data_IF_262552236524
#
_entry.id   IF_262552236524
#
_cell.length_a   1.000
_cell.length_b   1.000
_cell.length_c   1.000
_cell.angle_alpha   90.00
_cell.angle_beta   90.00
_cell.angle_gamma   90.00
#
_symmetry.space_group_name_H-M   'P 1'
#
loop_
_entity.id
_entity.type
_entity.pdbx_description
1 polymer ?
#
# COMPACT_ATOMS: atom_id res chain seq x y z
N UNK A 1 5.79 3.97 -18.91
CA UNK A 1 4.44 4.93 -19.44
C UNK A 1 3.26 3.74 -18.88
N UNK A 2 3.37 2.41 -19.16
CA UNK A 2 2.12 1.78 -19.25
C UNK A 2 1.36 1.85 -17.86
N UNK A 3 1.87 2.00 -16.90
CA UNK A 3 0.94 2.18 -15.46
C UNK A 3 0.40 3.38 -15.11
N UNK A 4 1.03 4.48 -16.00
CA UNK A 4 -0.04 5.76 -16.10
C UNK A 4 -1.27 5.52 -17.37
N UNK A 5 -1.18 4.83 -17.99
CA UNK A 5 -2.30 4.21 -19.23
C UNK A 5 -3.16 3.29 -18.72
N UNK A 6 -3.04 2.68 -17.50
CA UNK A 6 -3.65 2.17 -16.35
C UNK A 6 -3.81 0.38 -16.67
N UNK A 7 -2.42 0.18 -16.97
CA UNK A 7 -2.38 -1.18 -17.29
C UNK A 7 -2.30 -1.98 -15.74
N UNK A 8 -2.66 -1.77 -14.79
CA UNK A 8 -3.39 -1.95 -13.99
C UNK A 8 -4.85 -2.51 -13.72
N UNK A 9 -5.83 -2.20 -14.71
CA UNK A 9 -6.93 -2.51 -14.56
C UNK A 9 -7.26 -3.60 -15.23
N UNK A 10 -6.90 -5.11 -14.93
CA UNK A 10 -6.86 -6.31 -15.31
C UNK A 10 -7.83 -7.12 -14.49
N UNK A 11 -8.91 -7.76 -14.82
CA UNK A 11 -9.65 -8.46 -14.09
C UNK A 11 -9.67 -9.60 -13.43
N UNK A 12 -8.28 -10.22 -14.31
CA UNK A 12 -7.54 -11.83 -13.73
C UNK A 12 -5.94 -11.54 -13.19
N UNK A 13 -5.74 -10.38 -12.70
CA UNK A 13 -4.36 -9.87 -11.70
C UNK A 13 -3.06 -11.00 -12.42
N UNK A 14 -2.49 -11.87 -11.21
CA UNK A 14 -1.75 -12.82 -11.95
C UNK A 14 -2.37 -14.18 -12.92
N UNK A 15 -3.51 -14.19 -13.70
CA UNK A 15 -3.42 -14.82 -15.42
C UNK A 15 -3.42 -13.51 -16.32
N UNK A 16 -3.59 -12.19 -16.12
CA UNK A 16 -3.51 -11.33 -16.95
C UNK A 16 -2.03 -10.81 -16.96
N UNK A 17 -1.21 -11.52 -16.17
CA UNK A 17 0.38 -10.86 -16.42
C UNK A 17 0.69 -10.04 -15.10
N UNK A 18 -0.09 -9.87 -14.01
CA UNK A 18 0.69 -8.68 -13.21
C UNK A 18 1.31 -9.61 -12.27
N UNK A 19 2.28 -9.07 -12.10
CA UNK A 19 3.58 -9.30 -11.06
C UNK A 19 4.07 -8.46 -10.29
N UNK A 20 4.54 -8.71 -9.02
CA UNK A 20 5.63 -8.33 -8.65
C UNK A 20 6.79 -8.64 -8.51
N UNK A 21 7.34 -8.59 -9.41
CA UNK A 21 8.85 -9.07 -9.19
C UNK A 21 9.74 -7.91 -9.04
N UNK A 22 11.05 -8.22 -8.45
CA UNK A 22 12.00 -7.43 -8.12
C UNK A 22 12.19 -6.10 -8.85
N UNK A 23 11.55 -6.01 -9.68
CA UNK A 23 11.69 -4.36 -10.55
C UNK A 23 10.92 -3.74 -9.88
N UNK A 24 10.70 -2.43 -8.66
CA UNK A 24 10.12 -2.00 -8.15
C UNK A 24 8.16 -1.34 -9.14
N UNK A 25 8.38 -1.22 -10.48
CA UNK A 25 7.57 -0.55 -11.56
C UNK A 25 6.77 -1.82 -11.42
N UNK A 26 7.04 -3.07 -11.52
CA UNK A 26 6.33 -4.27 -11.48
C UNK A 26 5.38 -4.67 -9.99
N UNK A 27 6.21 -4.11 -8.97
CA UNK A 27 5.57 -4.30 -7.40
C UNK A 27 4.72 -3.11 -7.76
N UNK A 28 4.75 -2.14 -7.65
CA UNK A 28 3.39 -0.93 -7.92
C UNK A 28 2.67 -0.76 -8.96
N UNK A 29 2.64 -1.63 -9.94
CA UNK A 29 1.83 -2.15 -11.00
C UNK A 29 1.00 -3.08 -10.65
N UNK A 30 1.60 -3.91 -9.49
CA UNK A 30 0.77 -5.08 -8.73
C UNK A 30 0.03 -4.09 -7.48
N UNK A 31 0.39 -3.54 -6.75
CA UNK A 31 0.34 -2.53 -5.75
C UNK A 31 -1.43 -1.86 -6.52
N UNK A 32 -1.40 -1.22 -7.28
CA UNK A 32 -2.26 -0.89 -8.21
C UNK A 32 -3.01 -1.55 -8.55
N UNK A 33 -2.67 -2.49 -8.99
CA UNK A 33 -4.18 -3.40 -9.19
C UNK A 33 -4.85 -4.22 -8.07
N UNK A 34 -4.07 -4.59 -6.82
CA UNK A 34 -4.83 -4.80 -6.19
C UNK A 34 -5.65 -3.32 -4.91
N UNK A 35 -5.48 -2.79 -5.01
CA UNK A 35 -5.90 -1.46 -4.69
C UNK A 35 -7.13 -1.42 -5.52
N UNK A 36 -6.72 -1.49 -6.82
CA UNK A 36 -7.94 -1.08 -7.59
C UNK A 36 -9.03 -2.28 -7.33
N UNK A 37 -8.65 -3.25 -7.35
CA UNK A 37 -9.68 -4.43 -7.71
C UNK A 37 -10.55 -5.04 -6.72
N UNK A 38 -10.27 -3.83 -5.32
CA UNK A 38 -11.14 -4.34 -4.01
C UNK A 38 -11.59 -3.26 -3.34
N UNK A 39 -12.28 -3.37 -2.35
CA UNK A 39 -13.10 -2.08 -1.83
C UNK A 39 -12.83 -2.58 -0.33
N UNK A 40 -11.68 -2.89 0.50
CA UNK A 40 -11.36 -2.85 1.85
C UNK A 40 -9.52 -2.70 1.72
N UNK A 41 -9.10 -2.34 2.93
CA UNK A 41 -7.64 -3.07 3.33
C UNK A 41 -7.35 -4.02 3.53
N UNK A 42 -8.34 -4.53 4.05
CA UNK A 42 -7.88 -6.13 4.22
C UNK A 42 -8.18 -6.72 3.43
N UNK A 43 -8.85 -7.18 1.92
CA UNK A 43 -9.37 -7.90 0.79
C UNK A 43 -7.86 -7.13 0.05
N UNK A 44 -7.84 -6.01 -0.46
CA UNK A 44 -6.57 -5.43 -1.55
C UNK A 44 -5.36 -5.90 -0.56
N UNK A 45 -5.24 -5.66 0.97
CA UNK A 45 -3.46 -6.28 1.56
C UNK A 45 -3.81 -8.25 0.90
N UNK A 46 -4.58 -8.28 1.24
CA UNK A 46 -4.44 -10.26 1.01
C UNK A 46 -4.49 -10.52 -0.45
N UNK A 47 -4.91 -9.86 -1.55
CA UNK A 47 -5.07 -9.75 -2.59
C UNK A 47 -3.57 -9.19 -3.19
N UNK A 48 -2.98 -8.19 -2.97
CA UNK A 48 -1.38 -7.95 -3.19
C UNK A 48 -0.46 -8.90 -2.61
N UNK A 49 -0.23 -9.50 -1.21
CA UNK A 49 0.02 -10.90 -0.68
C UNK A 49 0.15 -11.81 -1.90
N UNK A 50 -0.97 -12.12 -2.18
CA UNK A 50 -1.40 -13.29 -2.75
C UNK A 50 -1.01 -13.56 -4.25
N UNK A 51 -0.75 -12.13 -4.78
CA UNK A 51 0.10 -12.22 -6.07
C UNK A 51 1.44 -12.97 -6.46
N UNK A 52 2.19 -13.02 -4.91
CA UNK A 52 2.81 -13.90 -5.07
C UNK A 52 4.36 -13.23 -5.74
N UNK A 53 5.46 -13.73 -5.85
CA UNK A 53 7.09 -13.09 -6.09
C UNK A 53 7.18 -12.58 -5.02
N UNK A 54 7.30 -11.30 -5.22
CA UNK A 54 8.25 -10.01 -4.25
C UNK A 54 7.12 -9.51 -3.44
N UNK A 55 6.47 -10.31 -2.69
CA UNK A 55 4.93 -9.73 -1.70
C UNK A 55 5.26 -8.76 -0.99
N UNK A 56 6.49 -8.87 -0.38
CA UNK A 56 6.97 -8.14 0.65
C UNK A 56 6.71 -6.64 0.08
N UNK A 57 7.77 -6.19 -0.56
CA UNK A 57 7.38 -5.01 -1.70
C UNK A 57 6.28 -4.83 -2.00
N UNK A 58 5.17 -5.57 -2.86
CA UNK A 58 4.05 -5.24 -3.22
C UNK A 58 3.21 -4.85 -2.18
N UNK A 59 3.13 -5.85 -1.05
CA UNK A 59 2.32 -5.31 0.43
C UNK A 59 2.54 -4.25 0.95
N UNK A 60 3.91 -3.93 0.75
CA UNK A 60 4.15 -2.42 1.58
C UNK A 60 3.96 -1.70 0.94
N UNK A 61 3.91 -1.54 -0.75
CA UNK A 61 3.48 -0.01 -1.48
C UNK A 61 2.10 0.00 -1.55
N UNK A 62 1.08 -1.04 -1.48
CA UNK A 62 -0.25 -1.07 -1.35
C UNK A 62 -0.51 -0.69 0.51
N UNK A 63 -0.07 -1.12 1.36
CA UNK A 63 0.10 -0.52 2.46
C UNK A 63 -0.29 0.89 2.58
N UNK A 64 1.10 2.18 2.41
CA UNK A 64 0.80 2.73 2.25
C UNK A 64 -0.22 3.71 1.49
N UNK A 65 -0.67 3.30 0.27
CA UNK A 65 -1.51 4.08 -0.35
C UNK A 65 -2.42 3.87 0.12
N UNK A 66 -3.16 2.44 0.24
CA UNK A 66 -4.46 1.73 0.73
C UNK A 66 -4.75 2.29 1.99
N UNK A 67 -3.30 2.55 3.19
CA UNK A 67 -3.34 2.88 4.15
C UNK A 67 -3.94 4.64 4.52
N UNK A 68 -3.17 5.79 3.77
CA UNK A 68 -3.83 6.84 3.40
C UNK A 68 -5.36 6.90 3.04
N UNK A 69 -5.26 6.12 2.11
CA UNK A 69 -7.11 6.04 1.79
C UNK A 69 -8.32 5.84 2.38
N UNK A 70 -7.90 4.53 2.91
CA UNK A 70 -8.83 4.20 3.81
C UNK A 70 -9.01 5.04 5.39
N UNK A 71 -7.51 4.82 5.64
CA UNK A 71 -7.60 5.64 7.14
C UNK A 71 -7.18 4.40 8.30
N UNK A 72 -6.07 4.82 9.08
CA UNK A 72 -6.06 3.82 10.13
C UNK A 72 -6.82 3.21 11.00
N UNK A 73 -8.09 3.90 10.87
CA UNK A 73 -9.48 2.93 11.79
C UNK A 73 -9.94 1.86 10.96
N UNK A 74 -9.43 1.56 10.01
CA UNK A 74 -10.34 1.17 8.87
C UNK A 74 -9.42 -0.35 8.75
N UNK A 75 -8.30 -0.37 8.89
CA UNK A 75 -7.53 -1.58 9.03
C UNK A 75 -7.84 -2.24 10.03
N UNK A 76 -7.66 -3.70 9.79
CA UNK A 76 -7.69 -4.71 10.78
C UNK A 76 -7.11 -4.90 12.24
N UNK A 77 -7.91 -4.65 13.38
CA UNK A 77 -7.29 -4.27 14.71
C UNK A 77 -6.21 -5.32 15.33
N UNK A 78 -6.41 -6.67 14.68
CA UNK A 78 -5.68 -7.80 14.73
C UNK A 78 -4.42 -7.91 14.23
N UNK A 79 -4.17 -7.31 13.23
CA UNK A 79 -3.08 -7.09 11.92
C UNK A 79 -1.99 -6.09 12.90
N UNK A 80 -3.10 -5.00 13.01
CA UNK A 80 -1.67 -3.41 13.72
C UNK A 80 -1.45 -4.01 15.16
N UNK A 81 -2.07 -4.76 16.02
CA UNK A 81 -1.86 -4.69 16.99
C UNK A 81 -0.50 -6.02 17.22
N UNK A 82 0.05 -7.10 16.23
CA UNK A 82 0.93 -7.53 15.89
C UNK A 82 2.45 -7.25 14.99
N UNK A 83 1.66 -5.57 15.25
CA UNK A 83 2.87 -4.92 13.96
C UNK A 83 4.14 -4.45 15.41
N UNK A 84 5.38 -5.04 15.05
CA UNK A 84 7.25 -5.08 15.60
C UNK A 84 7.01 -3.52 15.21
N UNK A 85 7.33 -3.47 16.63
CA UNK A 85 7.59 -1.41 17.16
C UNK A 85 6.31 -0.67 16.85
N UNK A 86 5.30 -0.92 17.01
CA UNK A 86 4.08 -0.05 16.86
C UNK A 86 3.90 1.19 17.41
N UNK A 87 4.80 0.82 18.66
CA UNK A 87 4.22 2.03 19.24
C UNK A 87 5.75 3.47 18.47
N UNK A 88 6.54 2.71 18.17
CA UNK A 88 7.76 3.29 17.20
C UNK A 88 7.31 4.62 16.04
N UNK A 89 6.45 3.22 15.45
CA UNK A 89 5.90 3.84 14.31
C UNK A 89 4.60 4.19 14.50
N UNK A 90 4.31 4.64 15.39
CA UNK A 90 2.76 5.67 15.67
C UNK A 90 3.18 7.01 16.48
N UNK A 91 4.39 6.81 16.97
CA UNK A 91 5.05 8.10 17.29
C UNK A 91 5.49 8.86 16.37
N UNK A 92 6.05 8.24 15.15
CA UNK A 92 6.92 8.71 14.41
C UNK A 92 5.96 9.19 13.49
N UNK A 93 5.35 9.00 12.52
CA UNK A 93 3.54 9.22 11.76
C UNK A 93 2.98 10.54 12.46
N UNK A 94 3.04 10.45 14.37
CA UNK A 94 2.26 11.58 14.68
C UNK A 94 3.25 13.04 14.86
N UNK A 95 4.26 12.72 14.90
CA UNK A 95 5.27 13.57 14.58
C UNK A 95 5.50 14.19 13.15
N UNK A 96 5.52 13.18 11.89
CA UNK A 96 5.78 13.67 11.11
C UNK A 96 4.46 14.60 10.47
N UNK A 97 3.32 14.06 10.82
CA UNK A 97 1.94 14.63 10.83
C UNK A 97 1.88 16.07 11.37
N UNK A 98 3.01 16.02 12.68
CA UNK A 98 3.02 17.41 13.22
C UNK A 98 3.69 18.43 12.56
N UNK A 99 5.00 18.05 11.98
CA UNK A 99 5.58 18.59 11.02
C UNK A 99 5.71 19.04 9.65
N UNK A 100 4.78 18.34 9.38
CA UNK A 100 3.64 18.70 7.83
C UNK A 100 3.06 19.92 7.69
N UNK A 101 2.09 20.13 8.78
CA UNK A 101 1.31 21.14 9.37
C UNK A 101 2.23 21.83 9.70
N UNK A 102 3.36 22.45 10.17
CA UNK A 102 3.65 23.37 10.68
C UNK A 102 3.91 24.85 9.24
N UNK A 103 3.33 25.63 9.54
CA UNK A 103 3.51 26.39 8.44
C UNK A 103 4.74 26.93 8.25
N UNK A 104 5.23 27.04 7.18
CA UNK A 104 6.71 27.31 6.54
C UNK A 104 6.79 28.77 7.05
N UNK A 105 7.35 29.29 7.79
CA UNK A 105 7.52 30.87 7.68
C UNK A 105 8.72 30.92 6.59
N UNK A 106 8.47 31.45 5.35
CA UNK A 106 9.53 31.91 4.90
C UNK A 106 10.39 32.84 4.77
N UNK A 107 11.34 32.35 5.11
CA UNK A 107 12.63 33.10 5.27
C UNK A 107 13.24 33.58 3.85
#
# INVERSE_FOLDING_TARGET
>A
ENIAKGSFKKEKGYDAGIRGKGYVVNSLEAALWAFWSTHSFAEGALAAVNLGDDTDTTAAIYGQLAGAYYGFRKLPPEWVDCVYSKRFIDCLCKWIAYEGSQPHSNN
#
